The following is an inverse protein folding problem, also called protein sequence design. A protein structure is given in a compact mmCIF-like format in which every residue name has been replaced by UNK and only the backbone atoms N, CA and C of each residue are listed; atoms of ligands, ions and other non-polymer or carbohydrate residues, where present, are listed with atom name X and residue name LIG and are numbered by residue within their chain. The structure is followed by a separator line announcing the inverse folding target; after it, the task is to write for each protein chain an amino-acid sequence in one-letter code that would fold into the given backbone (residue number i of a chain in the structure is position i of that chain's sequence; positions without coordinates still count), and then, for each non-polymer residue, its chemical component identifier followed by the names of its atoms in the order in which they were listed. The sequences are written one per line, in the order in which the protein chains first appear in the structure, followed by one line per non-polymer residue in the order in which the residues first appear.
data_IF_318300545004
#
_entry.id   IF_318300545004
#
_cell.length_a   1.000
_cell.length_b   1.000
_cell.length_c   1.000
_cell.angle_alpha   90.00
_cell.angle_beta   90.00
_cell.angle_gamma   90.00
#
_symmetry.space_group_name_H-M   'P 1'
#
loop_
_entity.id
_entity.type
_entity.pdbx_description
1 polymer ?
#
# COMPACT_ATOMS: atom_id res chain seq x y z
N UNK A 1 -38.08 29.47 -5.63
CA UNK A 1 -38.21 28.84 -6.85
C UNK A 1 -36.77 27.81 -7.43
N UNK A 2 -37.18 26.69 -7.74
CA UNK A 2 -36.11 25.25 -7.54
C UNK A 2 -35.32 25.14 -6.39
N UNK A 3 -35.52 23.83 -5.92
CA UNK A 3 -35.95 23.17 -5.94
C UNK A 3 -34.95 21.72 -6.46
N UNK A 4 -34.75 21.06 -5.22
CA UNK A 4 -34.18 19.48 -5.64
C UNK A 4 -33.27 19.03 -6.62
N UNK A 5 -32.13 18.72 -6.22
CA UNK A 5 -31.17 18.32 -7.02
C UNK A 5 -29.69 17.64 -6.17
N UNK A 6 -30.15 16.83 -5.14
CA UNK A 6 -28.76 16.25 -4.42
C UNK A 6 -29.26 14.87 -3.50
N UNK A 7 -30.08 14.05 -4.31
CA UNK A 7 -30.53 12.45 -3.60
C UNK A 7 -30.56 11.29 -4.06
N UNK A 8 -29.48 11.75 -5.66
CA UNK A 8 -29.16 9.80 -6.84
C UNK A 8 -27.91 9.58 -6.22
N UNK A 9 -27.40 9.82 -5.28
CA UNK A 9 -25.84 9.22 -5.27
C UNK A 9 -25.59 7.90 -4.77
N UNK A 10 -26.71 7.65 -3.44
CA UNK A 10 -26.94 6.37 -2.67
C UNK A 10 -26.92 5.28 -2.81
N UNK A 11 -27.22 4.82 -4.03
CA UNK A 11 -28.11 3.43 -4.09
C UNK A 11 -27.42 3.23 -5.43
N UNK A 12 -25.96 2.88 -5.32
CA UNK A 12 -25.36 2.15 -6.67
C UNK A 12 -24.74 0.93 -5.97
N UNK A 13 -24.41 0.39 -4.92
CA UNK A 13 -23.73 -0.27 -4.04
C UNK A 13 -24.12 -1.88 -3.83
N UNK A 14 -24.83 -2.04 -3.80
CA UNK A 14 -25.56 -3.31 -3.66
C UNK A 14 -25.91 -4.86 -4.29
N UNK A 15 -25.17 -4.52 -5.40
CA UNK A 15 -25.36 -5.31 -6.35
C UNK A 15 -24.06 -6.19 -6.99
N UNK A 16 -22.97 -6.89 -6.64
CA UNK A 16 -22.22 -7.31 -6.97
C UNK A 16 -22.06 -9.02 -6.34
N UNK A 17 -22.63 -10.28 -7.13
CA UNK A 17 -22.55 -11.48 -7.07
C UNK A 17 -21.08 -11.76 -7.15
N UNK A 18 -21.11 -12.64 -5.31
CA UNK A 18 -19.89 -13.37 -5.36
C UNK A 18 -19.86 -14.70 -6.61
N UNK A 19 -18.91 -14.40 -7.30
CA UNK A 19 -18.23 -15.33 -8.57
C UNK A 19 -17.37 -15.86 -7.55
N UNK A 20 -17.41 -17.00 -6.64
CA UNK A 20 -16.76 -17.34 -5.81
C UNK A 20 -16.03 -18.84 -6.85
N UNK A 21 -14.85 -18.15 -7.11
CA UNK A 21 -13.57 -18.78 -7.91
C UNK A 21 -13.37 -19.72 -7.16
N UNK A 22 -13.88 -21.25 -7.84
CA UNK A 22 -13.27 -22.46 -6.99
C UNK A 22 -11.93 -22.50 -7.39
N UNK A 23 -10.58 -22.77 -6.30
CA UNK A 23 -9.32 -22.78 -6.97
C UNK A 23 -9.30 -24.51 -7.09
N UNK A 24 -9.12 -25.02 -8.32
CA UNK A 24 -8.52 -26.37 -8.47
C UNK A 24 -6.90 -26.45 -8.80
N UNK A 25 -7.33 -27.61 -7.65
CA UNK A 25 -6.26 -28.34 -6.87
C UNK A 25 -4.72 -28.45 -8.00
N UNK A 26 -3.87 -27.66 -7.50
CA UNK A 26 -2.21 -27.61 -8.11
C UNK A 26 -2.18 -28.67 -7.96
N UNK A 27 -1.68 -29.80 -8.96
CA UNK A 27 -1.37 -31.13 -9.33
C UNK A 27 0.27 -31.20 -9.16
N UNK A 28 0.92 -31.26 -8.06
CA UNK A 28 2.31 -31.04 -7.47
C UNK A 28 2.56 -33.08 -7.84
N UNK A 29 2.70 -33.15 -9.34
CA UNK A 29 3.55 -34.76 -9.50
C UNK A 29 4.71 -34.69 -8.96
N UNK A 30 4.80 -35.21 -7.90
CA UNK A 30 6.30 -35.61 -6.55
C UNK A 30 6.20 -36.74 -7.56
N UNK A 31 7.94 -36.39 -8.23
CA UNK A 31 8.60 -38.31 -8.59
C UNK A 31 8.67 -38.71 -7.30
N UNK A 32 8.44 -39.83 -7.33
CA UNK A 32 8.82 -41.07 -6.19
C UNK A 32 10.22 -41.45 -6.98
N UNK A 33 11.04 -41.27 -6.25
CA UNK A 33 12.32 -42.30 -6.52
C UNK A 33 13.78 -41.91 -5.90
N UNK A 34 13.33 -42.01 -4.72
CA UNK A 34 14.87 -42.22 -3.79
C UNK A 34 14.68 -43.14 -2.49
N UNK A 35 16.08 -43.66 -2.91
CA UNK A 35 16.04 -44.82 -2.01
C UNK A 35 16.52 -45.09 -0.52
N UNK A 36 16.28 -43.84 0.07
CA UNK A 36 16.73 -43.69 1.15
C UNK A 36 16.11 -44.27 2.50
N UNK A 37 14.79 -44.98 2.51
CA UNK A 37 13.84 -45.51 3.10
C UNK A 37 14.23 -46.90 4.29
N UNK A 38 15.61 -47.38 3.86
CA UNK A 38 15.42 -48.66 4.46
C UNK A 38 16.14 -48.36 5.73
N UNK A 39 16.43 -47.22 6.74
CA UNK A 39 16.85 -47.19 7.75
C UNK A 39 15.76 -47.00 9.09
N UNK A 40 14.53 -47.14 8.09
CA UNK A 40 13.40 -46.48 9.34
C UNK A 40 12.82 -47.30 9.88
N UNK A 41 12.30 -48.89 9.11
CA UNK A 41 11.78 -49.89 9.72
C UNK A 41 11.82 -50.29 11.06
N UNK A 42 13.44 -49.96 11.67
CA UNK A 42 13.36 -50.66 13.02
C UNK A 42 13.14 -49.20 14.42
N UNK A 43 12.50 -48.49 13.83
CA UNK A 43 12.02 -47.36 14.79
C UNK A 43 10.18 -47.89 15.23
N UNK A 44 10.07 -48.22 14.21
CA UNK A 44 8.35 -48.28 13.99
C UNK A 44 7.85 -49.11 15.65
N UNK A 45 8.45 -50.04 15.97
CA UNK A 45 7.98 -51.24 16.84
C UNK A 45 7.66 -51.10 18.16
N UNK A 46 8.66 -49.59 18.99
CA UNK A 46 8.14 -48.96 19.92
C UNK A 46 7.22 -48.16 20.09
N UNK A 47 6.85 -47.64 19.24
CA UNK A 47 5.65 -46.46 18.85
C UNK A 47 4.40 -46.79 19.09
N UNK A 48 4.10 -48.51 19.61
CA UNK A 48 2.58 -48.85 19.57
C UNK A 48 2.25 -48.95 20.71
N UNK A 49 2.24 -48.04 21.70
CA UNK A 49 1.66 -47.87 22.97
C UNK A 49 1.14 -46.61 23.08
N UNK A 50 1.90 -45.78 22.53
CA UNK A 50 1.19 -44.04 22.02
C UNK A 50 0.04 -43.59 21.71
N UNK A 51 -0.66 -44.29 20.86
CA UNK A 51 -1.52 -44.20 19.97
C UNK A 51 -3.20 -45.02 20.47
N UNK A 52 -3.25 -44.56 21.62
CA UNK A 52 -4.61 -44.87 22.36
C UNK A 52 -5.67 -44.03 21.60
N UNK A 53 -6.82 -45.20 21.19
CA UNK A 53 -8.28 -45.04 20.46
C UNK A 53 -8.09 -43.49 20.28
N UNK A 54 -7.76 -42.64 18.97
CA UNK A 54 -7.76 -41.53 18.55
C UNK A 54 -9.16 -41.87 17.92
N UNK A 55 -10.22 -40.51 18.30
CA UNK A 55 -11.45 -40.52 17.47
C UNK A 55 -11.13 -39.27 17.28
N UNK A 56 -11.86 -39.34 15.76
CA UNK A 56 -11.89 -37.97 14.77
C UNK A 56 -12.50 -36.80 15.83
N UNK A 57 -11.90 -36.13 16.16
CA UNK A 57 -12.82 -34.52 16.58
C UNK A 57 -12.05 -34.51 18.18
N UNK A 58 -11.31 -35.22 18.66
CA UNK A 58 -10.77 -35.15 19.79
C UNK A 58 -9.50 -33.75 19.77
N UNK A 59 -8.62 -33.42 18.38
CA UNK A 59 -7.79 -32.68 17.92
C UNK A 59 -8.91 -31.46 17.77
N UNK A 60 -9.86 -31.36 17.76
CA UNK A 60 -11.04 -30.10 17.36
C UNK A 60 -11.57 -29.55 18.80
N UNK A 61 -11.83 -30.98 19.80
CA UNK A 61 -12.54 -30.57 20.96
C UNK A 61 -11.43 -30.02 21.75
N UNK A 62 -10.25 -30.66 21.84
CA UNK A 62 -9.05 -29.90 22.72
C UNK A 62 -8.79 -28.44 22.34
N UNK A 63 -8.87 -28.16 21.15
CA UNK A 63 -9.10 -26.38 20.83
C UNK A 63 -9.74 -26.05 21.09
N UNK A 64 -11.15 -26.36 20.60
CA UNK A 64 -12.25 -25.55 21.09
C UNK A 64 -12.33 -25.62 22.53
N UNK A 65 -11.95 -26.40 23.35
CA UNK A 65 -11.74 -26.40 24.84
C UNK A 65 -10.99 -25.70 25.48
N UNK A 66 -10.05 -25.37 24.67
CA UNK A 66 -8.89 -24.33 25.58
C UNK A 66 -9.21 -22.69 24.54
N UNK A 67 -10.15 -22.90 23.43
CA UNK A 67 -10.25 -21.40 23.51
C UNK A 67 -12.00 -20.93 23.95
N UNK A 68 -12.53 -21.88 24.49
CA UNK A 68 -13.66 -21.51 25.16
C UNK A 68 -13.40 -21.05 26.90
N UNK A 69 -12.96 -21.97 26.84
CA UNK A 69 -12.74 -21.96 28.40
C UNK A 69 -11.38 -20.30 28.26
N UNK A 70 -10.90 -20.06 27.64
CA UNK A 70 -9.71 -19.01 27.72
C UNK A 70 -11.29 -17.50 27.94
N UNK A 71 -11.83 -17.22 26.95
CA UNK A 71 -12.92 -16.43 26.74
C UNK A 71 -14.05 -16.29 27.87
N UNK A 72 -14.46 -17.62 28.34
CA UNK A 72 -16.18 -17.96 28.74
C UNK A 72 -15.20 -17.80 30.51
N UNK A 73 -13.98 -18.22 31.17
CA UNK A 73 -13.53 -18.47 32.26
C UNK A 73 -13.97 -20.01 33.03
N UNK A 74 -15.14 -20.25 32.16
CA UNK A 74 -15.56 -21.76 32.93
C UNK A 74 -15.07 -22.98 32.29
N UNK A 75 -14.91 -24.27 33.07
CA UNK A 75 -13.99 -25.42 32.86
C UNK A 75 -15.32 -26.33 31.85
N UNK A 76 -16.24 -26.19 31.93
CA UNK A 76 -17.35 -27.08 31.21
C UNK A 76 -17.98 -26.05 30.50
N UNK A 77 -17.47 -26.07 28.83
CA UNK A 77 -18.28 -25.45 27.94
C UNK A 77 -19.48 -25.66 27.30
N UNK A 78 -20.71 -24.93 27.70
CA UNK A 78 -22.10 -24.91 26.88
C UNK A 78 -22.29 -24.09 25.50
N UNK A 79 -23.12 -24.89 25.02
CA UNK A 79 -23.20 -24.15 23.80
C UNK A 79 -24.50 -22.88 24.08
N UNK A 80 -23.28 -21.73 23.70
CA UNK A 80 -24.38 -20.43 24.09
C UNK A 80 -23.26 -19.83 25.07
N UNK A 81 -22.37 -20.36 25.86
CA UNK A 81 -21.95 -19.41 26.32
C UNK A 81 -20.93 -18.42 26.29
N UNK A 82 -20.66 -18.92 25.01
CA UNK A 82 -19.87 -17.60 24.45
C UNK A 82 -20.47 -16.46 23.52
N UNK A 83 -21.96 -16.66 23.44
CA UNK A 83 -22.50 -15.80 22.70
C UNK A 83 -22.99 -14.87 23.92
N UNK A 84 -23.43 -15.60 25.11
CA UNK A 84 -24.03 -14.75 26.33
C UNK A 84 -23.18 -13.89 26.74
N UNK A 85 -21.60 -14.51 26.91
CA UNK A 85 -20.07 -13.62 27.13
C UNK A 85 -19.98 -11.85 26.53
N UNK A 86 -19.96 -12.51 25.11
CA UNK A 86 -19.66 -11.68 23.84
C UNK A 86 -20.69 -10.73 24.27
N UNK A 87 -22.31 -11.30 24.45
CA UNK A 87 -23.40 -10.23 24.47
C UNK A 87 -23.22 -9.05 25.83
N UNK A 88 -22.66 -10.01 26.84
CA UNK A 88 -22.65 -9.48 28.53
C UNK A 88 -21.35 -8.32 28.09
N UNK A 89 -20.17 -8.72 27.55
CA UNK A 89 -19.09 -7.46 26.78
C UNK A 89 -19.82 -6.27 26.09
N UNK A 90 -20.48 -6.95 24.90
CA UNK A 90 -20.75 -5.41 24.23
C UNK A 90 -21.66 -4.70 25.30
N UNK A 91 -22.80 -5.59 25.77
CA UNK A 91 -23.63 -4.64 26.51
C UNK A 91 -22.84 -3.45 27.63
N UNK A 92 -22.07 -4.25 28.16
CA UNK A 92 -21.15 -3.38 29.48
C UNK A 92 -20.16 -2.28 28.80
N UNK A 93 -19.61 -2.69 27.49
CA UNK A 93 -18.73 -1.34 26.96
C UNK A 93 -19.87 -0.12 26.20
N UNK A 94 -21.08 -0.82 25.29
CA UNK A 94 -22.05 0.02 25.07
C UNK A 94 -22.65 1.30 26.46
N UNK A 95 -22.58 0.39 27.68
CA UNK A 95 -23.21 1.22 28.83
C UNK A 95 -21.44 2.30 29.37
N UNK A 96 -20.61 1.52 28.98
CA UNK A 96 -19.27 2.98 29.25
C UNK A 96 -19.29 3.70 28.46
N UNK A 97 -19.47 3.53 27.13
CA UNK A 97 -19.53 4.44 26.18
C UNK A 97 -20.73 5.44 26.27
N UNK A 98 -21.90 5.39 26.47
CA UNK A 98 -22.84 5.98 26.68
C UNK A 98 -23.15 6.52 28.02
N UNK A 99 -23.08 5.87 29.09
CA UNK A 99 -23.27 6.68 30.26
C UNK A 99 -24.71 6.71 30.98
N UNK A 100 -25.65 5.47 29.52
CA UNK A 100 -26.68 5.57 29.96
C UNK A 100 -27.19 3.71 30.63
N UNK A 101 -27.71 3.51 32.07
CA UNK A 101 -28.44 2.18 32.22
C UNK A 101 -28.62 0.85 31.24
N UNK A 102 -29.66 2.10 30.51
CA UNK A 102 -30.77 1.45 29.64
C UNK A 102 -30.47 1.83 27.63
N UNK A 103 -30.18 0.78 27.22
CA UNK A 103 -29.79 0.99 25.64
C UNK A 103 -31.21 1.80 24.84
N UNK A 104 -31.17 2.90 24.53
CA UNK A 104 -31.71 3.73 23.40
C UNK A 104 -31.01 3.41 21.77
N UNK A 105 -31.87 3.83 20.74
CA UNK A 105 -31.32 3.45 19.27
C UNK A 105 -31.11 4.65 19.11
N UNK A 106 -29.71 4.43 18.79
CA UNK A 106 -28.96 6.00 18.43
C UNK A 106 -28.31 6.37 19.72
N UNK A 107 -28.34 6.07 20.74
CA UNK A 107 -26.74 6.38 22.26
C UNK A 107 -25.63 6.30 21.72
N UNK A 108 -25.35 5.38 20.98
CA UNK A 108 -24.14 4.86 20.69
C UNK A 108 -23.32 6.03 19.49
N UNK A 109 -24.38 6.47 18.18
CA UNK A 109 -24.53 7.27 17.40
C UNK A 109 -24.13 8.68 18.01
N UNK A 110 -25.28 9.24 18.85
CA UNK A 110 -24.69 10.25 19.50
C UNK A 110 -23.34 10.33 20.45
N UNK A 111 -22.97 9.03 21.66
CA UNK A 111 -21.87 9.24 22.07
C UNK A 111 -20.69 9.51 21.53
N UNK A 112 -20.90 8.75 19.57
CA UNK A 112 -19.48 8.84 18.85
C UNK A 112 -19.72 10.21 18.33
N UNK A 113 -20.51 10.41 18.18
CA UNK A 113 -20.72 12.76 17.38
C UNK A 113 -20.14 13.53 18.64
N UNK A 114 -20.56 12.97 19.98
CA UNK A 114 -19.60 13.92 20.99
C UNK A 114 -18.40 13.64 21.24
N UNK A 115 -17.72 12.34 20.85
CA UNK A 115 -16.74 12.40 21.20
C UNK A 115 -16.02 12.82 20.14
N UNK A 116 -16.62 12.90 18.99
CA UNK A 116 -15.42 13.32 18.05
C UNK A 116 -15.73 14.58 17.68
N UNK A 117 -16.75 15.05 17.90
CA UNK A 117 -16.77 16.65 18.02
C UNK A 117 -15.51 17.02 19.30
N UNK A 118 -15.63 16.14 20.43
CA UNK A 118 -14.77 16.63 21.77
C UNK A 118 -13.28 16.46 20.78
N UNK A 119 -13.00 15.19 20.46
CA UNK A 119 -11.50 15.01 20.07
C UNK A 119 -10.95 15.76 18.79
N UNK A 120 -11.87 16.37 17.67
CA UNK A 120 -11.98 18.36 17.22
C UNK A 120 -11.67 19.18 17.95
N UNK A 121 -12.24 19.50 18.98
CA UNK A 121 -12.69 21.09 20.11
C UNK A 121 -10.73 20.71 20.39
N UNK A 122 -10.29 19.47 21.06
CA UNK A 122 -9.75 19.07 21.10
C UNK A 122 -7.98 19.77 20.46
N UNK A 123 -7.71 18.33 19.33
CA UNK A 123 -6.79 18.85 18.68
C UNK A 123 -6.94 20.40 17.63
N UNK A 124 -8.29 20.98 17.89
CA UNK A 124 -8.18 22.58 17.06
C UNK A 124 -7.60 23.54 18.02
N UNK A 125 -8.26 23.35 19.56
CA UNK A 125 -7.74 24.16 20.34
C UNK A 125 -8.78 25.31 20.13
N UNK A 126 -10.31 24.65 20.31
CA UNK A 126 -11.60 25.59 20.14
C UNK A 126 -12.27 24.99 21.11
N UNK A 127 -13.23 25.95 21.65
CA UNK A 127 -14.66 25.57 22.39
C UNK A 127 -15.36 24.58 21.67
N UNK A 128 -15.55 25.12 20.65
CA UNK A 128 -17.02 24.37 20.13
C UNK A 128 -16.34 23.82 18.57
N UNK A 129 -16.31 22.61 18.06
CA UNK A 129 -16.00 22.09 17.16
C UNK A 129 -17.26 22.99 15.72
N UNK A 130 -16.55 23.48 14.80
CA UNK A 130 -17.03 24.00 13.11
C UNK A 130 -16.70 22.96 12.18
N UNK A 131 -17.40 22.66 11.14
CA UNK A 131 -17.69 21.90 10.22
C UNK A 131 -16.23 22.11 9.38
N UNK A 132 -15.16 22.08 8.86
CA UNK A 132 -14.13 22.43 8.24
C UNK A 132 -13.16 22.73 9.00
N UNK A 133 -13.06 22.47 10.59
CA UNK A 133 -11.95 22.88 11.04
C UNK A 133 -10.57 21.78 11.21
N UNK A 134 -10.39 20.58 11.01
CA UNK A 134 -9.69 19.74 10.81
C UNK A 134 -8.63 19.89 9.80
N UNK A 135 -9.60 20.23 8.95
CA UNK A 135 -8.89 20.53 7.41
C UNK A 135 -7.92 22.07 7.46
N UNK A 136 -8.77 22.85 7.89
CA UNK A 136 -8.01 24.31 8.00
C UNK A 136 -7.18 24.10 8.91
N UNK A 137 -7.14 23.41 9.93
CA UNK A 137 -5.81 23.25 10.94
C UNK A 137 -4.70 22.26 10.17
N UNK A 138 -5.20 21.54 9.84
CA UNK A 138 -4.07 19.91 9.08
C UNK A 138 -3.76 21.48 8.18
N UNK A 139 -4.57 21.99 7.55
CA UNK A 139 -3.58 22.74 6.13
C UNK A 139 -2.91 23.97 6.60
N UNK A 140 -3.14 24.39 7.70
CA UNK A 140 -2.28 25.47 8.27
C UNK A 140 -1.14 25.28 9.11
N UNK A 141 -0.67 23.58 9.42
CA UNK A 141 0.27 22.74 10.03
C UNK A 141 0.84 22.69 8.53
N UNK A 142 0.44 22.14 7.89
CA UNK A 142 1.16 22.03 6.60
C UNK A 142 1.25 23.00 5.70
N UNK A 143 1.01 24.23 5.70
CA UNK A 143 1.44 25.45 5.45
C UNK A 143 3.03 26.06 6.57
N UNK A 144 2.52 26.10 7.98
CA UNK A 144 3.67 26.15 8.72
C UNK A 144 4.94 25.67 8.76
N UNK A 145 4.96 24.24 8.37
CA UNK A 145 6.03 22.88 8.34
C UNK A 145 6.06 21.86 9.53
N UNK A 146 5.37 22.09 10.48
CA UNK A 146 4.91 21.82 11.80
C UNK A 146 3.87 20.77 11.45
N UNK A 147 3.97 19.99 10.62
CA UNK A 147 2.78 18.74 10.46
C UNK A 147 3.54 17.61 10.86
N UNK A 148 2.44 16.23 11.52
CA UNK A 148 2.64 14.94 11.54
C UNK A 148 2.39 14.07 10.45
N UNK A 149 3.10 13.28 9.73
CA UNK A 149 2.66 12.61 9.15
C UNK A 149 1.28 11.68 9.39
N UNK A 150 0.73 11.35 10.93
CA UNK A 150 -0.72 11.53 10.81
C UNK A 150 -1.50 12.32 10.06
N UNK A 151 -1.08 13.69 10.39
CA UNK A 151 -2.18 14.77 10.15
C UNK A 151 -2.26 14.59 8.75
N UNK A 152 -1.60 14.33 7.82
CA UNK A 152 -1.97 14.91 6.25
C UNK A 152 -2.11 13.21 6.03
N UNK A 153 -1.65 12.03 6.76
CA UNK A 153 -2.47 10.88 6.57
C UNK A 153 -4.10 10.96 7.07
N UNK A 154 -4.83 11.79 7.71
CA UNK A 154 -5.98 12.33 8.46
C UNK A 154 -6.55 12.96 7.07
N UNK A 155 -5.62 13.80 6.43
CA UNK A 155 -6.14 14.60 5.64
C UNK A 155 -6.65 13.83 4.56
N UNK A 156 -5.52 13.20 3.65
CA UNK A 156 -5.62 12.20 2.72
C UNK A 156 -6.94 11.09 3.23
N UNK A 157 -7.22 10.70 3.93
CA UNK A 157 -8.60 9.88 4.13
C UNK A 157 -9.68 10.24 4.21
N UNK A 158 -10.06 11.81 4.50
CA UNK A 158 -10.54 12.65 4.48
C UNK A 158 -10.75 13.03 3.01
N UNK A 159 -10.21 13.62 2.58
CA UNK A 159 -10.42 14.02 1.44
C UNK A 159 -10.64 12.19 -0.04
N UNK A 160 -10.76 10.92 -0.02
CA UNK A 160 -11.10 10.14 -0.24
C UNK A 160 -12.09 9.39 0.40
N UNK A 161 -12.64 9.91 1.30
CA UNK A 161 -13.97 9.65 1.80
C UNK A 161 -15.07 10.68 1.24
N UNK A 162 -14.61 11.79 1.11
CA UNK A 162 -15.13 13.00 0.27
C UNK A 162 -15.45 12.57 -1.75
N UNK A 163 -14.80 11.04 -2.04
CA UNK A 163 -14.15 11.08 -3.43
C UNK A 163 -13.25 12.02 -4.15
N UNK A 164 -12.83 13.15 -3.34
CA UNK A 164 -11.83 14.26 -3.61
C UNK A 164 -10.57 13.48 -4.45
N UNK A 165 -10.17 14.12 -5.97
CA UNK A 165 -8.76 13.57 -6.00
C UNK A 165 -7.59 14.11 -5.55
N UNK A 166 -6.65 13.17 -5.01
CA UNK A 166 -5.43 13.50 -4.22
C UNK A 166 -4.30 14.42 -4.73
N UNK A 167 -4.39 14.07 -6.32
CA UNK A 167 -3.32 14.80 -6.79
C UNK A 167 -3.07 16.24 -6.87
N UNK A 168 -3.87 17.47 -6.37
CA UNK A 168 -3.69 18.50 -6.21
C UNK A 168 -2.86 18.85 -4.63
N UNK A 169 -3.23 17.93 -3.64
CA UNK A 169 -2.44 18.01 -2.39
C UNK A 169 -0.95 17.29 -2.57
N UNK A 170 -0.87 16.07 -3.29
CA UNK A 170 0.41 14.92 -3.16
C UNK A 170 1.16 16.37 -4.01
N UNK A 171 0.92 16.85 -4.82
CA UNK A 171 1.61 18.23 -5.54
C UNK A 171 2.06 18.88 -5.42
N UNK A 172 1.94 19.56 -3.28
CA UNK A 172 2.07 20.20 -2.76
C UNK A 172 3.15 19.62 -1.51
N UNK A 173 3.07 18.83 -1.63
CA UNK A 173 3.95 18.10 -0.30
C UNK A 173 4.99 17.67 -1.02
N UNK A 174 6.58 18.06 -0.02
CA UNK A 174 7.16 17.58 -0.02
C UNK A 174 7.85 15.75 -0.21
N UNK A 175 9.19 15.90 -1.17
CA UNK A 175 8.40 14.41 -1.93
C UNK A 175 9.39 13.26 -0.99
N UNK A 176 10.13 13.38 0.51
CA UNK A 176 10.30 12.93 1.29
C UNK A 176 8.87 12.46 2.16
N UNK A 177 7.85 13.41 2.53
CA UNK A 177 6.65 12.79 2.84
C UNK A 177 5.99 12.01 1.95
N UNK A 178 5.78 12.11 0.78
CA UNK A 178 5.46 11.24 -0.31
C UNK A 178 5.69 9.65 0.38
N UNK A 179 6.87 9.66 0.44
CA UNK A 179 7.42 8.55 0.78
C UNK A 179 7.35 7.86 1.77
N UNK A 180 7.64 8.81 2.69
CA UNK A 180 6.87 8.46 4.16
C UNK A 180 5.60 7.58 4.29
N UNK A 181 4.56 8.59 3.49
CA UNK A 181 3.00 8.38 3.53
C UNK A 181 2.87 6.78 2.79
N UNK A 182 4.01 6.79 1.49
CA UNK A 182 3.75 5.45 0.77
C UNK A 182 3.86 4.08 2.25
N UNK A 183 5.24 4.57 2.75
CA UNK A 183 5.85 3.67 3.70
C UNK A 183 4.68 2.81 4.85
N UNK A 184 4.35 4.06 5.49
CA UNK A 184 2.80 3.81 6.18
C UNK A 184 1.79 3.65 5.28
N UNK A 185 1.41 3.50 4.46
CA UNK A 185 0.23 3.13 3.86
C UNK A 185 0.66 1.62 3.34
N UNK A 186 1.95 1.08 3.35
CA UNK A 186 2.29 -0.11 2.90
C UNK A 186 1.98 -0.83 4.60
N UNK A 187 2.40 -0.04 5.42
CA UNK A 187 2.49 -0.45 6.76
C UNK A 187 1.05 -1.23 7.55
N UNK A 188 0.02 0.09 7.14
CA UNK A 188 -1.44 0.10 7.04
C UNK A 188 -1.92 -0.73 6.30
N UNK A 189 -3.08 -1.02 6.46
CA UNK A 189 -4.40 -1.81 5.62
C UNK A 189 -5.05 -0.55 4.73
N UNK A 190 -4.31 0.20 4.13
CA UNK A 190 -4.77 1.44 3.30
C UNK A 190 -4.70 0.82 1.76
N UNK A 191 -6.01 1.83 1.53
CA UNK A 191 -6.58 1.17 0.33
C UNK A 191 -5.78 1.37 -1.17
N UNK A 192 -5.46 0.59 -1.67
CA UNK A 192 -4.72 0.39 -3.56
C UNK A 192 -4.89 2.53 -3.86
N UNK A 193 -5.95 2.53 -3.89
CA UNK A 193 -6.05 4.03 -4.44
C UNK A 193 -5.17 5.14 -3.67
N UNK A 194 -5.05 4.84 -2.51
CA UNK A 194 -4.35 6.22 -1.71
C UNK A 194 -2.66 5.71 -2.15
N UNK A 195 -2.36 4.80 -2.19
CA UNK A 195 -0.90 4.07 -2.54
C UNK A 195 -0.85 4.73 -4.47
N UNK A 196 -1.68 4.37 -5.28
CA UNK A 196 -1.40 4.55 -6.47
C UNK A 196 -1.73 5.91 -6.86
N UNK A 197 -1.82 6.94 -5.86
CA UNK A 197 -2.24 8.24 -6.24
C UNK A 197 -0.71 8.76 -5.84
N UNK A 198 -0.36 8.45 -4.48
CA UNK A 198 0.58 8.77 -4.08
C UNK A 198 1.85 8.10 -5.04
N UNK A 199 2.24 6.92 -5.32
CA UNK A 199 2.87 6.41 -6.12
C UNK A 199 3.29 7.67 -7.24
N UNK A 200 1.90 7.78 -8.08
CA UNK A 200 1.91 8.50 -9.46
C UNK A 200 2.51 9.83 -9.11
N UNK A 201 2.22 10.17 -8.40
CA UNK A 201 2.58 11.98 -7.79
C UNK A 201 4.31 12.15 -7.66
N UNK A 202 4.50 10.90 -6.69
CA UNK A 202 5.79 10.75 -6.55
C UNK A 202 7.04 10.44 -7.79
N UNK A 203 6.34 9.29 -9.02
CA UNK A 203 6.90 9.22 -10.04
C UNK A 203 7.01 10.41 -10.96
N UNK A 204 5.58 11.27 -11.41
CA UNK A 204 5.93 12.24 -12.03
C UNK A 204 7.62 13.29 -11.28
N UNK A 205 7.43 13.31 -9.76
CA UNK A 205 8.49 14.55 -9.14
C UNK A 205 10.11 13.78 -9.77
N UNK A 206 10.30 12.26 -9.43
CA UNK A 206 11.38 11.75 -9.80
C UNK A 206 11.67 12.04 -11.31
N UNK A 207 10.91 11.31 -12.43
CA UNK A 207 11.03 12.04 -13.77
C UNK A 207 11.41 13.15 -14.06
N UNK A 208 10.53 14.55 -13.10
CA UNK A 208 10.87 16.06 -13.73
C UNK A 208 12.15 16.23 -13.23
N UNK A 209 12.66 15.65 -11.64
CA UNK A 209 13.83 16.20 -11.47
C UNK A 209 15.09 15.48 -11.92
N UNK A 210 14.80 13.98 -12.08
CA UNK A 210 16.23 13.18 -13.39
C UNK A 210 15.84 13.72 -14.72
N UNK A 211 15.26 14.08 -15.75
CA UNK A 211 15.11 14.66 -16.44
C UNK A 211 14.58 15.88 -16.96
N UNK A 212 14.29 16.55 -16.32
CA UNK A 212 13.30 17.93 -16.67
C UNK A 212 12.11 18.16 -17.21
N UNK A 213 11.50 16.80 -17.53
CA UNK A 213 10.33 16.55 -18.03
C UNK A 213 9.69 15.99 -17.36
N UNK A 214 8.23 16.39 -17.33
CA UNK A 214 7.31 15.80 -16.31
C UNK A 214 6.38 14.53 -17.03
N UNK A 215 6.16 14.62 -18.59
CA UNK A 215 5.58 13.20 -19.26
C UNK A 215 7.26 12.20 -20.13
N UNK A 216 8.06 12.29 -19.21
CA UNK A 216 9.12 11.31 -19.20
C UNK A 216 8.56 10.05 -19.38
N UNK A 217 8.55 9.48 -20.54
CA UNK A 217 8.31 7.51 -20.23
C UNK A 217 10.03 7.01 -20.55
N UNK A 218 9.76 5.61 -19.37
CA UNK A 218 10.74 4.82 -19.38
C UNK A 218 10.99 4.67 -20.66
N UNK A 219 11.79 4.81 -21.34
CA UNK A 219 12.85 4.98 -22.68
C UNK A 219 12.99 6.01 -23.50
N UNK A 220 12.72 7.49 -23.00
CA UNK A 220 12.82 8.38 -23.60
C UNK A 220 14.57 8.41 -23.62
N UNK A 221 14.98 8.44 -23.03
CA UNK A 221 16.18 8.34 -22.31
C UNK A 221 17.28 7.30 -23.01
N UNK A 222 16.70 6.19 -23.32
CA UNK A 222 16.92 5.37 -24.01
C UNK A 222 17.35 5.64 -25.44
N UNK A 223 15.88 5.95 -26.09
CA UNK A 223 15.56 6.29 -27.94
C UNK A 223 16.60 7.76 -27.70
N UNK A 224 16.77 8.60 -26.95
CA UNK A 224 17.82 9.60 -27.16
C UNK A 224 19.31 9.39 -26.92
N UNK A 225 19.54 8.66 -26.10
CA UNK A 225 20.98 7.96 -26.39
C UNK A 225 21.60 7.52 -27.53
N UNK A 226 20.28 6.26 -28.03
CA UNK A 226 20.32 5.75 -29.37
C UNK A 226 20.23 6.78 -30.36
N UNK A 227 19.30 7.76 -30.42
CA UNK A 227 19.57 8.99 -31.24
C UNK A 227 20.54 9.42 -31.22
N UNK A 228 21.35 10.01 -30.43
CA UNK A 228 23.03 11.06 -30.46
C UNK A 228 23.71 9.60 -30.78
N UNK A 229 23.69 8.40 -30.22
CA UNK A 229 24.44 7.47 -31.32
C UNK A 229 24.76 7.50 -32.96
N UNK A 230 22.88 7.26 -33.25
CA UNK A 230 23.18 7.26 -34.20
C UNK A 230 23.12 8.54 -35.57
N UNK A 231 23.69 9.84 -34.79
CA UNK A 231 23.73 11.17 -35.12
C UNK A 231 22.30 11.71 -36.14
N UNK A 232 21.37 11.49 -35.43
CA UNK A 232 19.62 11.40 -35.91
C UNK A 232 18.91 12.22 -34.86
N UNK A 233 18.91 13.67 -35.36
CA UNK A 233 17.96 14.72 -34.36
C UNK A 233 17.13 13.98 -34.13
N UNK A 234 16.20 15.18 -32.60
CA UNK A 234 15.54 14.43 -31.32
C UNK A 234 14.18 14.42 -32.70
N UNK A 235 13.78 14.93 -33.65
CA UNK A 235 12.67 14.78 -34.31
C UNK A 235 12.07 13.75 -35.40
N UNK A 236 13.65 12.83 -35.49
CA UNK A 236 13.81 11.90 -36.14
C UNK A 236 13.56 10.00 -35.90
N UNK A 237 12.04 9.83 -36.46
CA UNK A 237 11.91 8.43 -36.08
C UNK A 237 13.06 7.34 -36.03
N UNK A 238 12.78 6.31 -34.90
CA UNK A 238 14.06 5.46 -34.94
C UNK A 238 13.39 4.16 -35.77
N UNK A 239 14.15 4.01 -37.04
CA UNK A 239 13.76 2.94 -37.79
C UNK A 239 15.01 1.77 -37.72
N UNK A 240 14.48 0.91 -37.24
CA UNK A 240 15.11 -0.71 -37.70
C UNK A 240 16.12 -1.11 -38.17
N UNK A 241 17.70 -0.76 -38.06
CA UNK A 241 18.85 -0.73 -38.69
C UNK A 241 19.44 0.20 -39.29
N UNK A 242 19.23 1.75 -38.12
CA UNK A 242 19.88 2.65 -38.26
C UNK A 242 20.82 2.12 -37.41
N UNK A 243 21.03 1.47 -36.00
CA UNK A 243 22.19 1.15 -35.74
C UNK A 243 23.38 0.04 -36.42
N UNK A 244 22.78 -0.57 -37.12
CA UNK A 244 23.83 -1.24 -38.45
C UNK A 244 24.52 -0.20 -39.27
N UNK A 245 23.42 0.48 -39.77
CA UNK A 245 24.06 1.91 -40.77
C UNK A 245 24.66 2.78 -40.00
N UNK A 246 24.65 3.15 -38.89
CA UNK A 246 25.39 4.03 -37.69
C UNK A 246 27.08 2.96 -37.96
N UNK A 247 26.95 1.99 -37.53
CA UNK A 247 27.99 0.94 -36.60
C UNK A 247 28.81 0.56 -38.59
N UNK A 248 28.21 0.51 -39.41
CA UNK A 248 28.87 0.75 -40.41
C UNK A 248 29.56 1.94 -41.12
N UNK A 249 28.82 2.96 -40.81
CA UNK A 249 29.68 4.00 -41.13
C UNK A 249 30.96 4.46 -40.69
N UNK A 250 30.62 4.08 -38.99
CA UNK A 250 31.67 4.01 -37.93
C UNK A 250 32.83 3.12 -38.46
N UNK A 251 32.35 2.03 -38.91
CA UNK A 251 33.36 1.13 -38.93
C UNK A 251 34.30 1.33 -40.39
N UNK A 252 33.70 1.83 -41.78
CA UNK A 252 34.40 2.73 -43.05
C UNK A 252 35.02 3.78 -42.59
N UNK A 253 34.75 5.00 -41.83
CA UNK A 253 35.27 5.86 -41.08
C UNK A 253 36.52 5.50 -40.09
N UNK A 254 36.72 4.36 -39.82
CA UNK A 254 37.89 3.70 -39.12
C UNK A 254 39.20 2.85 -39.76
N UNK A 255 38.69 2.65 -40.99
CA UNK A 255 39.52 2.08 -41.99
C UNK A 255 40.31 2.86 -43.17
N UNK A 256 39.26 4.31 -42.98
CA UNK A 256 40.14 5.62 -43.31
C UNK A 256 41.23 6.60 -42.30
N UNK A 257 40.70 6.72 -41.16
CA UNK A 257 41.18 7.27 -40.18
C UNK A 257 42.87 6.44 -39.75
N UNK A 258 42.70 4.44 -40.34
CA UNK A 258 43.64 3.74 -39.67
C UNK A 258 44.82 4.24 -40.04
N UNK A 259 45.10 5.35 -40.48
CA UNK A 259 46.73 5.81 -40.81
C UNK A 259 47.26 6.70 -39.98
N UNK A 260 46.49 7.30 -38.53
CA UNK A 260 47.03 7.72 -37.61
C UNK A 260 47.02 7.22 -36.30
N UNK A 261 47.82 6.58 -35.15
CA UNK A 261 47.20 5.77 -34.00
C UNK A 261 46.99 5.93 -33.42
N UNK A 262 45.78 5.37 -32.49
CA UNK A 262 44.97 5.74 -31.48
C UNK A 262 45.63 5.25 -29.95
N UNK A 263 45.55 5.59 -29.42
CA UNK A 263 45.85 6.07 -28.00
C UNK A 263 44.58 5.51 -27.00
N UNK A 264 44.17 4.97 -26.33
CA UNK A 264 43.33 4.16 -25.52
C UNK A 264 42.84 5.07 -24.09
N UNK A 265 42.21 5.77 -24.28
CA UNK A 265 42.15 6.47 -22.68
C UNK A 265 40.99 6.02 -22.21
N UNK A 266 40.67 4.68 -21.76
CA UNK A 266 40.00 4.79 -20.95
C UNK A 266 39.51 5.15 -19.96
N UNK A 267 38.40 6.10 -19.13
CA UNK A 267 38.04 7.42 -18.15
C UNK A 267 36.26 6.81 -17.78
N UNK A 268 36.08 6.03 -16.65
CA UNK A 268 35.86 6.96 -15.85
C UNK A 268 33.90 6.31 -16.32
N UNK A 269 33.42 5.03 -16.46
CA UNK A 269 32.47 5.05 -15.52
C UNK A 269 32.30 4.77 -14.15
N UNK A 270 32.12 5.74 -13.19
CA UNK A 270 31.61 6.08 -12.09
C UNK A 270 31.76 7.13 -11.20
N UNK A 271 30.94 8.06 -11.89
CA UNK A 271 30.67 9.55 -11.57
C UNK A 271 29.27 9.69 -11.76
N UNK A 272 28.32 8.92 -11.17
CA UNK A 272 26.51 9.49 -10.92
C UNK A 272 25.94 9.57 -9.80
N UNK A 273 26.68 8.88 -8.85
CA UNK A 273 25.84 7.86 -7.45
C UNK A 273 25.81 9.40 -6.06
N UNK A 274 26.54 10.45 -6.36
CA UNK A 274 26.74 11.62 -5.07
C UNK A 274 25.70 12.77 -5.45
N UNK A 275 26.24 13.48 -6.86
CA UNK A 275 25.64 15.22 -7.32
C UNK A 275 23.94 15.45 -7.33
N UNK A 276 23.98 14.03 -7.97
CA UNK A 276 22.37 14.15 -7.92
C UNK A 276 21.37 14.07 -6.34
N UNK A 277 21.79 12.95 -5.19
CA UNK A 277 21.39 13.23 -4.14
C UNK A 277 21.35 14.39 -3.29
N UNK A 278 22.64 15.47 -3.50
CA UNK A 278 23.05 16.97 -3.33
C UNK A 278 21.99 18.07 -3.97
N UNK A 279 21.45 17.78 -4.88
CA UNK A 279 20.67 18.23 -5.89
C UNK A 279 19.04 18.45 -5.28
N UNK A 280 18.84 16.98 -5.03
CA UNK A 280 17.24 16.95 -4.46
C UNK A 280 17.42 17.12 -3.70
N UNK A 281 18.19 17.55 -2.85
CA UNK A 281 17.85 18.80 -1.11
C UNK A 281 17.59 19.91 -1.09
N UNK A 282 18.36 20.54 -2.22
CA UNK A 282 18.06 21.67 -2.46
C UNK A 282 17.02 22.25 -3.15
N UNK A 283 16.07 21.22 -3.96
CA UNK A 283 14.84 21.69 -4.33
C UNK A 283 13.46 21.33 -3.72
N UNK A 284 13.32 21.18 -2.57
CA UNK A 284 12.71 21.33 -1.22
C UNK A 284 12.45 23.12 -0.65
#
# INVERSE_FOLDING_TARGET
MKSYLCATVLLGLLAAPHAFRTIDSFGLSRTKNNPSTRLFEQKEKEKKGLFGDYKFGDLTKSVLKKTASGITGKEDYQFGDISRTLLGNATTAVRDLTGNEEYQFGDISRALDVKAKTFVADYTNKEQYQVGDISKEIVRRVSSGEYKVQDIFLLCKILFAFGAGLAPVASALPAKLLLDLINISLAGEVSDRLLGALASTLDERFKHALTGDKDYKMGDFTKKSILRFVGKDESDEYQFGDISKAVAKLAEEKDRSGRIGVSSSGKDSNIIDVEIIEELERLD
#
